data_IF_050254102924
#
_entry.id   IF_050254102924
#
_cell.length_a   1.000
_cell.length_b   1.000
_cell.length_c   1.000
_cell.angle_alpha   90.00
_cell.angle_beta   90.00
_cell.angle_gamma   90.00
#
_symmetry.space_group_name_H-M   'P 1'
#
loop_
_entity.id
_entity.type
_entity.pdbx_description
1 polymer ?
#
# COMPACT_ATOMS: atom_id res chain seq x y z
N UNK A 1 12.34 32.70 -0.61
CA UNK A 1 10.68 32.54 -0.16
C UNK A 1 10.13 33.06 -0.85
N UNK A 2 9.21 33.63 -1.03
CA UNK A 2 7.75 34.32 -1.65
C UNK A 2 7.27 34.94 -0.48
N UNK A 3 6.87 36.34 -0.05
CA UNK A 3 5.79 36.68 1.17
C UNK A 3 4.44 37.28 0.18
N UNK A 4 3.24 36.15 1.29
CA UNK A 4 2.05 36.60 0.74
C UNK A 4 1.35 36.85 1.85
N UNK A 5 0.12 38.04 1.13
CA UNK A 5 -0.73 38.82 2.54
C UNK A 5 -2.39 38.15 1.71
N UNK A 6 -3.05 37.98 2.98
CA UNK A 6 -4.08 37.57 2.59
C UNK A 6 -4.99 39.09 2.21
N UNK A 7 -5.63 38.89 1.44
CA UNK A 7 -6.53 40.48 0.42
C UNK A 7 -7.62 40.24 0.55
N UNK A 8 -8.31 38.83 0.81
CA UNK A 8 -9.81 38.37 0.90
C UNK A 8 -9.91 37.00 1.68
N UNK A 9 -11.42 36.83 2.04
CA UNK A 9 -12.09 35.86 3.07
C UNK A 9 -12.89 35.09 1.66
N UNK A 10 -13.47 34.47 1.21
CA UNK A 10 -14.51 33.37 0.64
C UNK A 10 -15.77 34.16 1.24
N UNK A 11 -16.66 34.48 0.70
CA UNK A 11 -18.30 34.63 1.37
C UNK A 11 -18.71 33.75 2.03
N UNK A 12 -18.67 32.32 2.02
CA UNK A 12 -19.01 31.18 2.81
C UNK A 12 -17.92 30.62 3.94
N UNK A 13 -16.87 31.42 3.85
CA UNK A 13 -15.23 31.18 4.84
C UNK A 13 -15.02 29.60 4.03
N UNK A 14 -14.70 29.25 3.13
CA UNK A 14 -14.14 28.17 2.73
C UNK A 14 -13.09 28.13 2.27
N UNK A 15 -12.15 29.44 1.99
CA UNK A 15 -11.45 29.77 1.59
C UNK A 15 -10.50 31.07 1.30
N UNK A 16 -9.56 31.42 2.01
CA UNK A 16 -8.86 32.77 1.65
C UNK A 16 -8.16 32.98 0.24
N UNK A 17 -8.41 34.14 -0.07
CA UNK A 17 -7.66 35.17 -1.04
C UNK A 17 -6.02 35.67 -0.53
N UNK A 18 -5.16 34.98 -1.12
CA UNK A 18 -3.85 35.69 -0.78
C UNK A 18 -3.19 36.19 -2.45
N UNK A 19 -2.07 37.26 -1.96
CA UNK A 19 -1.71 38.22 -2.98
C UNK A 19 -0.23 38.41 -2.60
N UNK A 20 0.67 38.91 -3.53
CA UNK A 20 2.42 38.25 -3.58
C UNK A 20 2.10 40.55 -3.34
N UNK A 21 3.29 40.67 -2.11
CA UNK A 21 3.71 41.76 -2.29
C UNK A 21 4.10 42.52 -3.59
N UNK A 22 3.38 43.18 -4.16
CA UNK A 22 3.96 43.89 -4.88
C UNK A 22 3.79 43.69 -6.50
N UNK A 23 3.08 42.35 -7.02
CA UNK A 23 2.36 41.66 -7.72
C UNK A 23 0.92 41.43 -7.89
N UNK A 24 0.39 41.89 -8.78
CA UNK A 24 -1.54 41.50 -8.75
C UNK A 24 -1.73 39.77 -8.90
N UNK A 25 -0.80 39.37 -8.94
CA UNK A 25 -1.11 37.84 -8.97
C UNK A 25 -1.41 37.01 -7.60
N UNK A 26 -2.58 36.32 -7.76
CA UNK A 26 -3.76 36.06 -6.56
C UNK A 26 -3.57 34.80 -5.92
N UNK A 27 -3.67 34.13 -5.06
CA UNK A 27 -3.81 32.78 -4.43
C UNK A 27 -4.39 32.32 -4.34
N UNK A 28 -5.28 30.91 -4.12
CA UNK A 28 -6.47 30.84 -2.79
C UNK A 28 -5.68 29.89 -2.14
N UNK A 29 -6.51 29.81 -1.14
CA UNK A 29 -5.79 28.71 0.27
C UNK A 29 -7.36 28.39 1.16
N UNK A 30 -7.42 26.88 1.00
CA UNK A 30 -8.48 26.51 1.53
C UNK A 30 -8.76 26.71 2.96
N UNK A 31 -9.49 26.92 3.91
CA UNK A 31 -9.49 27.17 4.92
C UNK A 31 -9.97 25.84 6.20
N UNK A 32 -9.08 25.00 5.39
CA UNK A 32 -8.99 23.42 5.89
C UNK A 32 -8.74 23.20 7.93
N UNK A 33 -8.70 22.27 8.35
CA UNK A 33 -8.46 22.27 9.39
C UNK A 33 -7.00 21.98 10.26
N UNK A 34 -6.07 22.05 9.01
CA UNK A 34 -4.09 22.38 9.08
C UNK A 34 -4.26 24.17 9.31
N UNK A 35 -4.81 24.59 8.28
CA UNK A 35 -5.14 26.15 8.85
C UNK A 35 -4.90 26.89 9.82
N UNK A 36 -6.60 26.06 10.01
CA UNK A 36 -7.21 26.07 11.65
C UNK A 36 -6.38 26.01 12.29
N UNK A 37 -5.74 24.82 12.71
CA UNK A 37 -4.59 24.63 13.61
C UNK A 37 -3.43 25.09 13.57
N UNK A 38 -3.02 25.63 12.49
CA UNK A 38 -1.63 26.27 12.07
C UNK A 38 -1.99 27.84 12.77
N UNK A 39 -2.98 28.18 12.68
CA UNK A 39 -3.34 29.58 13.21
C UNK A 39 -3.30 29.83 14.57
N UNK A 40 -3.89 29.05 15.30
CA UNK A 40 -4.12 28.35 16.86
C UNK A 40 -2.80 28.15 17.40
N UNK A 41 -1.89 28.05 16.66
CA UNK A 41 -0.03 27.99 16.67
C UNK A 41 -0.53 26.17 18.13
N UNK A 42 -1.10 25.34 17.36
CA UNK A 42 -0.93 24.01 17.59
C UNK A 42 0.04 23.26 16.60
N UNK A 43 1.62 23.64 16.78
CA UNK A 43 2.45 23.36 16.18
C UNK A 43 2.68 21.24 16.16
N UNK A 44 2.45 21.25 17.03
CA UNK A 44 2.52 19.77 17.45
C UNK A 44 1.93 18.58 16.61
N UNK A 45 0.73 19.14 15.73
CA UNK A 45 -0.35 18.95 15.30
C UNK A 45 0.16 18.71 13.86
N UNK A 46 0.96 20.02 13.43
CA UNK A 46 1.15 20.04 12.08
C UNK A 46 1.79 19.35 11.38
N UNK A 47 3.00 18.99 12.18
CA UNK A 47 3.82 17.17 11.90
C UNK A 47 3.05 15.95 11.52
N UNK A 48 2.03 16.31 11.92
CA UNK A 48 1.23 15.00 11.89
C UNK A 48 0.15 15.32 10.52
N UNK A 49 -0.16 16.46 10.60
CA UNK A 49 -1.01 16.70 9.44
C UNK A 49 -0.29 16.45 7.95
N UNK A 50 0.93 16.45 7.98
CA UNK A 50 1.59 16.08 6.57
C UNK A 50 0.98 14.68 5.73
N UNK A 51 0.35 14.05 6.52
CA UNK A 51 -0.48 12.49 6.03
C UNK A 51 -1.90 12.82 5.64
N UNK A 52 -2.66 14.10 5.86
CA UNK A 52 -3.60 13.99 5.94
C UNK A 52 -4.30 14.45 4.77
N UNK A 53 -4.00 14.26 3.45
CA UNK A 53 -4.21 14.46 2.41
C UNK A 53 -5.98 13.03 2.32
N UNK A 54 -6.87 13.09 2.43
CA UNK A 54 -7.80 12.31 1.82
C UNK A 54 -7.34 10.89 1.72
N UNK A 55 -7.42 10.64 3.03
CA UNK A 55 -6.54 9.04 3.49
C UNK A 55 -6.25 8.09 2.45
N UNK A 56 -5.15 8.20 1.77
CA UNK A 56 -4.35 7.40 0.80
C UNK A 56 -4.23 6.29 1.89
N UNK A 57 -4.48 4.98 1.19
CA UNK A 57 -4.25 4.14 1.90
C UNK A 57 -2.67 4.01 2.91
N UNK A 58 -2.86 3.41 4.29
CA UNK A 58 -2.01 3.06 5.06
C UNK A 58 -1.41 2.34 4.99
N UNK A 59 -0.04 2.45 4.76
CA UNK A 59 1.23 1.36 4.46
C UNK A 59 0.82 -0.26 5.01
N UNK A 60 0.19 -0.26 6.21
CA UNK A 60 -0.37 -1.29 6.93
C UNK A 60 -1.68 -2.03 5.99
N UNK A 61 -1.99 -1.04 5.65
CA UNK A 61 -3.73 -1.65 4.51
C UNK A 61 -3.15 -1.97 3.29
N UNK A 62 -2.10 -1.51 2.86
CA UNK A 62 -1.69 -1.54 1.55
C UNK A 62 -0.49 -3.14 2.13
N UNK A 63 -0.19 -3.46 2.72
CA UNK A 63 0.49 -4.93 3.20
C UNK A 63 -0.52 -5.87 3.32
N UNK A 64 -1.47 -5.69 3.86
CA UNK A 64 -2.47 -6.46 4.52
C UNK A 64 -3.03 -6.70 2.96
N UNK A 65 -3.44 -6.06 2.03
CA UNK A 65 -4.15 -6.25 0.65
C UNK A 65 -3.13 -7.37 -0.04
N UNK A 66 -1.43 -6.96 0.09
CA UNK A 66 -0.87 -7.70 -0.91
C UNK A 66 -1.11 -9.18 -0.15
N UNK A 67 -0.82 -9.35 1.09
CA UNK A 67 -1.21 -10.38 1.76
C UNK A 67 -1.73 -11.18 1.80
N UNK A 68 -2.85 -11.08 1.69
CA UNK A 68 -4.02 -11.29 1.28
C UNK A 68 -4.23 -12.23 -0.69
N UNK A 69 -3.02 -11.66 -1.31
CA UNK A 69 -2.83 -11.85 -2.79
C UNK A 69 -3.19 -10.98 -3.96
N UNK A 70 -4.01 -9.64 -3.40
CA UNK A 70 -3.62 -8.64 -4.36
C UNK A 70 -2.30 -8.01 -4.72
N UNK A 71 -2.88 -7.29 -6.39
CA UNK A 71 -1.44 -7.26 -6.83
C UNK A 71 -1.23 -5.48 -6.35
N UNK A 72 -0.16 -5.04 -6.57
CA UNK A 72 -0.05 -3.32 -6.43
C UNK A 72 -0.91 -2.67 -7.29
N UNK A 73 -0.92 -3.29 -8.68
CA UNK A 73 -2.24 -2.37 -9.53
C UNK A 73 -3.56 -2.63 -9.07
N UNK A 74 -3.74 -3.51 -8.86
CA UNK A 74 -5.12 -3.88 -8.42
C UNK A 74 -5.53 -3.14 -7.08
N UNK A 75 -4.61 -2.79 -6.33
CA UNK A 75 -4.53 -2.09 -4.75
C UNK A 75 -4.41 -0.31 -5.26
N UNK A 76 -3.56 0.44 -5.99
CA UNK A 76 -3.84 1.42 -6.90
C UNK A 76 -4.88 1.53 -7.45
N UNK A 77 -5.63 0.75 -8.37
CA UNK A 77 -6.45 1.04 -9.45
C UNK A 77 -7.95 1.44 -8.29
N UNK A 78 -8.33 0.48 -7.27
CA UNK A 78 -9.30 0.40 -6.48
C UNK A 78 -9.20 1.66 -5.40
N UNK A 79 -7.78 2.14 -5.20
CA UNK A 79 -8.05 3.03 -4.09
C UNK A 79 -7.90 4.52 -4.75
N UNK A 80 -7.64 4.70 -6.01
CA UNK A 80 -7.44 5.87 -6.86
C UNK A 80 -5.78 6.08 -6.68
N UNK A 81 -4.92 5.43 -6.52
CA UNK A 81 -3.32 6.31 -5.72
C UNK A 81 -2.63 5.43 -7.00
N UNK A 82 -1.17 6.39 -7.14
CA UNK A 82 -0.53 5.64 -8.17
C UNK A 82 0.73 4.72 -7.71
N UNK A 83 0.83 3.80 -8.66
CA UNK A 83 1.16 1.99 -8.46
C UNK A 83 2.91 2.33 -7.65
N UNK A 84 3.36 3.37 -8.03
CA UNK A 84 4.74 3.07 -7.29
C UNK A 84 4.59 3.74 -5.91
N UNK A 85 3.47 4.52 -5.54
CA UNK A 85 2.98 4.34 -3.54
C UNK A 85 2.62 3.05 -3.35
N UNK A 86 1.98 2.13 -3.79
CA UNK A 86 2.02 0.82 -3.35
C UNK A 86 3.42 0.09 -2.94
N UNK A 87 4.45 0.10 -4.38
CA UNK A 87 5.38 -0.55 -4.65
C UNK A 87 6.09 -0.26 -3.90
N UNK A 88 6.17 0.83 -2.94
CA UNK A 88 7.48 1.41 -1.70
C UNK A 88 7.03 -0.03 -0.36
N UNK A 89 6.05 -0.40 -0.98
CA UNK A 89 5.66 -1.18 0.85
C UNK A 89 5.71 -2.74 0.26
N UNK A 90 5.42 -3.07 -0.99
CA UNK A 90 5.22 -4.54 -1.64
C UNK A 90 6.65 -5.60 -0.92
N UNK A 91 7.68 -4.87 -1.35
CA UNK A 91 8.85 -6.16 -0.89
C UNK A 91 8.98 -6.68 0.00
N UNK A 92 8.81 -6.32 1.43
CA UNK A 92 8.61 -6.65 2.78
C UNK A 92 7.59 -7.96 1.94
N UNK A 93 6.24 -7.74 1.95
CA UNK A 93 4.73 -8.44 2.13
C UNK A 93 5.40 -10.09 0.80
N UNK A 94 6.01 -9.55 -0.36
CA UNK A 94 5.89 -10.59 -1.24
C UNK A 94 7.38 -11.15 -0.96
N UNK A 95 8.36 -11.16 0.01
CA UNK A 95 9.61 -11.59 0.52
C UNK A 95 8.71 -12.62 1.74
N UNK A 96 8.39 -12.04 2.63
CA UNK A 96 7.02 -12.85 3.33
C UNK A 96 6.52 -14.04 2.60
N UNK A 97 5.82 -14.10 1.54
CA UNK A 97 4.84 -14.84 0.50
C UNK A 97 5.50 -15.98 0.20
N UNK A 98 6.42 -15.42 -0.32
CA UNK A 98 7.71 -16.52 -0.98
C UNK A 98 8.25 -17.16 0.02
N UNK A 99 8.30 -16.78 1.38
CA UNK A 99 9.27 -17.54 2.20
C UNK A 99 8.00 -18.32 3.03
N UNK A 100 6.98 -18.39 3.37
CA UNK A 100 5.57 -18.99 3.32
C UNK A 100 5.23 -20.04 2.24
N UNK A 101 5.65 -19.93 1.00
CA UNK A 101 5.45 -20.96 -0.09
C UNK A 101 6.17 -21.05 0.16
N UNK A 102 7.87 -21.26 0.17
CA UNK A 102 8.70 -22.37 0.33
C UNK A 102 8.50 -23.08 1.31
N UNK A 103 8.40 -22.63 2.59
CA UNK A 103 7.97 -23.31 3.57
C UNK A 103 7.17 -24.33 3.94
N UNK A 104 5.97 -24.20 3.24
CA UNK A 104 4.94 -24.59 2.54
C UNK A 104 5.35 -26.13 2.03
N UNK A 105 6.04 -26.36 1.07
CA UNK A 105 6.84 -26.78 0.01
C UNK A 105 7.58 -28.02 0.70
N UNK A 106 7.84 -27.79 2.17
CA UNK A 106 9.19 -28.33 2.55
C UNK A 106 8.44 -29.32 3.20
N UNK A 107 6.90 -29.44 3.44
CA UNK A 107 6.17 -29.95 4.48
C UNK A 107 5.91 -31.23 4.02
N UNK A 108 6.18 -32.32 4.93
CA UNK A 108 6.10 -33.78 4.92
C UNK A 108 4.81 -34.39 4.40
N UNK A 109 3.93 -34.88 3.40
CA UNK A 109 2.46 -35.59 3.65
C UNK A 109 2.50 -36.55 3.61
N UNK A 110 1.57 -37.33 4.62
CA UNK A 110 1.26 -38.64 5.31
C UNK A 110 0.24 -38.76 4.41
N UNK A 111 0.93 -40.01 3.38
CA UNK A 111 0.33 -40.79 2.52
C UNK A 111 -0.55 -41.95 3.61
N UNK A 112 -1.59 -42.48 3.17
CA UNK A 112 -2.18 -43.30 4.07
C UNK A 112 -1.84 -44.76 3.92
N UNK A 113 -1.60 -45.05 5.24
CA UNK A 113 -0.68 -46.36 5.50
C UNK A 113 0.90 -46.82 5.88
N UNK A 114 1.21 -44.98 5.29
CA UNK A 114 2.40 -45.26 5.59
C UNK A 114 2.97 -44.67 7.15
N UNK A 115 3.37 -45.22 8.06
CA UNK A 115 4.34 -45.09 9.23
C UNK A 115 5.90 -44.23 9.16
N UNK A 116 6.33 -44.02 7.97
CA UNK A 116 7.28 -43.13 7.83
C UNK A 116 7.09 -41.71 7.51
N UNK A 117 7.41 -40.55 7.01
CA UNK A 117 7.46 -39.37 6.72
C UNK A 117 7.29 -39.66 4.80
N UNK A 118 6.26 -39.07 4.17
CA UNK A 118 6.20 -39.34 3.25
C UNK A 118 6.42 -38.04 2.22
N UNK A 119 6.97 -37.92 1.01
CA UNK A 119 7.17 -36.72 0.22
C UNK A 119 6.80 -35.62 0.79
N UNK A 120 7.79 -34.25 0.69
CA UNK A 120 7.43 -33.21 0.56
C UNK A 120 6.09 -32.85 -0.10
N UNK A 121 5.35 -31.70 0.15
CA UNK A 121 4.08 -31.39 -0.44
C UNK A 121 4.50 -30.72 -1.98
N UNK A 122 6.23 -29.63 -2.28
CA UNK A 122 6.81 -29.59 -3.44
C UNK A 122 7.04 -30.96 -4.29
N UNK A 123 7.57 -32.14 -4.02
CA UNK A 123 7.28 -33.09 -4.21
C UNK A 123 6.62 -33.74 -5.17
N UNK A 124 5.37 -33.65 -4.54
CA UNK A 124 3.94 -34.45 -4.66
C UNK A 124 3.57 -33.48 -5.88
N UNK A 125 3.76 -32.07 -5.64
CA UNK A 125 3.08 -31.08 -6.50
C UNK A 125 3.50 -31.36 -7.71
N UNK A 126 5.07 -31.58 -7.94
CA UNK A 126 5.80 -31.40 -9.02
C UNK A 126 5.57 -32.67 -9.92
N UNK A 127 5.15 -33.69 -9.05
CA UNK A 127 5.44 -35.36 -10.29
C UNK A 127 3.70 -34.75 -10.31
N UNK A 128 3.01 -34.47 -9.44
CA UNK A 128 1.50 -34.67 -10.17
C UNK A 128 1.36 -33.54 -11.78
N UNK A 129 2.32 -32.49 -11.09
CA UNK A 129 1.93 -31.34 -12.69
C UNK A 129 2.62 -32.10 -14.05
N UNK A 130 3.82 -32.34 -13.60
CA UNK A 130 4.76 -33.45 -14.57
C UNK A 130 3.66 -34.45 -15.01
N UNK A 131 3.21 -34.96 -14.49
CA UNK A 131 2.35 -36.66 -15.01
C UNK A 131 0.91 -35.49 -15.99
N UNK A 132 0.92 -34.72 -15.94
CA UNK A 132 -0.46 -33.66 -16.91
C UNK A 132 0.55 -33.01 -17.67
N UNK A 133 1.41 -32.70 -18.00
CA UNK A 133 2.32 -32.54 -19.20
C UNK A 133 2.74 -30.90 -18.32
N UNK A 134 2.82 -30.56 -17.43
CA UNK A 134 2.68 -28.63 -17.25
C UNK A 134 4.59 -29.39 -16.85
N UNK A 135 5.10 -27.98 -17.31
CA UNK A 135 6.81 -28.03 -17.37
C UNK A 135 7.19 -27.99 -16.06
N UNK A 136 8.35 -28.24 -15.08
CA UNK A 136 8.66 -27.61 -13.89
C UNK A 136 9.14 -26.23 -13.72
N UNK A 137 9.20 -25.73 -15.18
CA UNK A 137 9.70 -23.98 -15.34
C UNK A 137 8.76 -23.41 -15.09
N UNK A 138 7.65 -24.29 -15.47
CA UNK A 138 6.25 -23.08 -15.66
C UNK A 138 5.84 -23.18 -13.80
N UNK A 139 6.20 -24.18 -13.12
CA UNK A 139 5.18 -24.08 -11.62
C UNK A 139 5.97 -23.20 -10.73
N UNK A 140 5.18 -22.05 -10.53
CA UNK A 140 5.08 -21.16 -9.58
C UNK A 140 4.48 -21.47 -8.32
N UNK A 141 4.92 -20.80 -7.09
CA UNK A 141 4.20 -21.12 -5.87
C UNK A 141 4.03 -19.70 -5.22
N UNK A 142 3.38 -19.39 -4.27
CA UNK A 142 3.00 -17.98 -3.80
C UNK A 142 2.19 -18.73 -2.32
N UNK A 143 2.06 -17.59 -1.25
CA UNK A 143 1.01 -17.79 -0.65
C UNK A 143 -0.20 -17.02 -0.24
N UNK A 144 -1.15 -16.93 0.14
CA UNK A 144 -1.81 -15.66 0.52
C UNK A 144 -2.65 -16.04 1.74
N UNK A 145 -2.95 -15.13 2.74
CA UNK A 145 -3.57 -14.69 4.12
C UNK A 145 -5.06 -14.18 3.65
N UNK A 146 -5.97 -15.23 4.08
CA UNK A 146 -7.41 -15.08 4.04
C UNK A 146 -7.64 -14.26 5.32
#
# INVERSE_FOLDING_TARGET
MQELRLVAVSEDGTYLVLATAGRGTRFTLPVDDRLRAAVRGNFSRLGQYEIEVESPLRPKEIQARIRAGETAEEIAATAGIPVERVRWFEGPVLQEREYMAQQAQRVAVRLPGESSPGPTLGELVAERLTRRGVPADEIDWDSAKR
#
